data_IF_297588084974
#
_entry.id   IF_297588084974
#
_cell.length_a   1.000
_cell.length_b   1.000
_cell.length_c   1.000
_cell.angle_alpha   90.00
_cell.angle_beta   90.00
_cell.angle_gamma   90.00
#
_symmetry.space_group_name_H-M   'P 1'
#
loop_
_entity.id
_entity.type
_entity.pdbx_description
1 polymer ?
#
# COMPACT_ATOMS: atom_id res chain seq x y z
N UNK A 1 -26.17 5.60 -51.76
CA UNK A 1 -27.87 4.86 -51.32
C UNK A 1 -28.41 5.65 -49.49
N UNK A 2 -29.28 6.06 -49.89
CA UNK A 2 -29.90 6.64 -48.76
C UNK A 2 -30.76 5.77 -48.55
N UNK A 3 -31.21 5.86 -47.26
CA UNK A 3 -32.37 5.69 -46.41
C UNK A 3 -32.58 6.00 -44.93
N UNK A 4 -33.10 6.68 -44.67
CA UNK A 4 -33.77 6.99 -43.14
C UNK A 4 -34.87 6.28 -42.98
N UNK A 5 -35.41 6.02 -41.64
CA UNK A 5 -36.51 6.06 -41.25
C UNK A 5 -36.31 6.10 -39.37
N UNK A 6 -36.84 6.90 -38.82
CA UNK A 6 -37.57 7.15 -37.16
C UNK A 6 -38.73 6.19 -36.65
N UNK A 7 -38.76 6.15 -35.97
CA UNK A 7 -40.33 6.58 -35.04
C UNK A 7 -40.23 6.03 -33.83
N UNK A 8 -40.46 6.69 -32.70
CA UNK A 8 -40.85 6.02 -31.54
C UNK A 8 -42.38 6.49 -31.60
N UNK A 9 -43.14 5.58 -30.67
CA UNK A 9 -44.36 6.23 -29.83
C UNK A 9 -45.00 5.61 -28.64
N UNK A 10 -45.00 5.85 -27.70
CA UNK A 10 -45.81 5.44 -26.68
C UNK A 10 -47.22 4.93 -26.93
N UNK A 11 -47.79 3.84 -25.99
CA UNK A 11 -49.56 4.24 -25.77
C UNK A 11 -49.42 3.61 -24.14
N UNK A 12 -50.16 4.02 -23.48
CA UNK A 12 -50.55 4.45 -22.25
C UNK A 12 -52.08 3.22 -21.69
N UNK A 13 -52.09 2.80 -20.69
CA UNK A 13 -53.43 3.09 -19.54
C UNK A 13 -54.60 2.38 -19.99
N UNK A 14 -55.06 1.55 -18.22
CA UNK A 14 -56.21 1.78 -18.14
C UNK A 14 -57.21 0.62 -17.81
N UNK A 15 -57.48 0.26 -16.88
CA UNK A 15 -59.01 -0.19 -15.78
C UNK A 15 -58.76 -1.11 -14.89
N UNK A 16 -59.17 -0.48 -13.66
CA UNK A 16 -60.02 -0.03 -12.67
C UNK A 16 -61.22 -1.42 -12.43
N UNK A 17 -61.61 -1.26 -11.41
CA UNK A 17 -62.70 -1.50 -10.38
C UNK A 17 -62.70 -2.03 -9.08
N UNK A 18 -63.53 -1.43 -8.19
CA UNK A 18 -63.77 -0.85 -6.75
C UNK A 18 -63.93 -1.71 -6.03
N UNK A 19 -63.79 -1.34 -4.43
CA UNK A 19 -64.66 -1.41 -3.02
C UNK A 19 -66.03 -2.12 -3.43
N UNK A 20 -65.81 -2.37 -1.94
CA UNK A 20 -67.04 -2.47 -0.79
C UNK A 20 -66.62 -3.56 0.50
N UNK A 21 -67.30 -3.29 1.97
CA UNK A 21 -66.88 -3.73 2.82
C UNK A 21 -68.05 -4.26 3.65
N UNK A 22 -68.03 -5.83 4.26
CA UNK A 22 -69.04 -6.13 5.11
C UNK A 22 -68.60 -7.35 6.15
N UNK A 23 -68.61 -7.35 6.90
CA UNK A 23 -68.53 -8.58 8.69
C UNK A 23 -69.33 -9.93 8.50
N UNK A 24 -68.43 -10.82 9.06
CA UNK A 24 -68.74 -11.53 9.56
C UNK A 24 -67.52 -11.63 10.93
N UNK A 25 -68.66 -11.69 12.16
CA UNK A 25 -67.87 -11.88 13.32
C UNK A 25 -67.97 -13.33 13.78
N UNK A 26 -66.80 -14.02 14.10
CA UNK A 26 -66.51 -15.03 14.63
C UNK A 26 -65.85 -15.04 16.18
N UNK A 27 -66.42 -14.90 16.59
CA UNK A 27 -65.47 -15.15 17.94
C UNK A 27 -65.07 -16.29 18.65
N UNK A 28 -63.82 -16.51 18.42
CA UNK A 28 -63.04 -17.71 18.85
C UNK A 28 -62.20 -17.17 19.91
N UNK A 29 -62.12 -17.41 21.34
CA UNK A 29 -60.81 -17.24 22.31
C UNK A 29 -60.15 -18.10 22.27
N UNK A 30 -58.92 -17.98 21.48
CA UNK A 30 -57.47 -18.78 22.22
C UNK A 30 -55.95 -17.83 21.51
N UNK A 31 -55.24 -17.63 22.32
CA UNK A 31 -54.17 -16.51 22.80
C UNK A 31 -53.74 -16.57 21.25
N UNK A 32 -53.24 -15.53 20.79
CA UNK A 32 -52.26 -14.98 19.18
C UNK A 32 -50.99 -14.97 19.95
N UNK A 33 -50.78 -16.25 19.42
CA UNK A 33 -49.10 -16.05 19.55
C UNK A 33 -49.07 -15.27 18.55
N UNK A 34 -48.74 -14.06 18.54
CA UNK A 34 -47.99 -12.42 17.90
C UNK A 34 -46.66 -13.67 17.46
N UNK A 35 -46.31 -13.71 16.50
CA UNK A 35 -44.47 -13.64 15.98
C UNK A 35 -43.74 -12.67 16.92
N UNK A 36 -43.23 -13.25 17.79
CA UNK A 36 -41.94 -12.27 18.54
C UNK A 36 -41.34 -11.56 17.13
N UNK A 37 -41.77 -9.93 17.35
CA UNK A 37 -40.95 -9.09 16.37
C UNK A 37 -39.30 -9.97 16.46
N UNK A 38 -38.60 -10.09 15.21
CA UNK A 38 -37.21 -10.55 15.64
C UNK A 38 -36.42 -9.60 16.48
N UNK A 39 -35.92 -9.45 17.22
CA UNK A 39 -34.78 -9.28 18.32
C UNK A 39 -34.04 -8.24 17.51
N UNK A 40 -34.00 -6.95 17.86
CA UNK A 40 -32.83 -6.21 16.86
C UNK A 40 -31.44 -6.89 17.08
N UNK A 41 -31.22 -7.50 15.87
CA UNK A 41 -30.11 -7.69 15.21
C UNK A 41 -29.42 -6.44 14.72
N UNK A 42 -28.11 -6.20 14.55
CA UNK A 42 -27.66 -4.73 14.32
C UNK A 42 -27.72 -5.38 12.61
N UNK A 43 -28.32 -4.38 11.84
CA UNK A 43 -28.87 -4.65 10.42
C UNK A 43 -27.38 -4.54 9.95
N UNK A 44 -26.66 -5.49 9.66
CA UNK A 44 -25.23 -5.43 8.83
C UNK A 44 -25.68 -5.22 7.43
N UNK A 45 -24.52 -4.72 6.73
CA UNK A 45 -23.42 -3.56 7.66
C UNK A 45 -23.62 -3.08 8.13
N UNK A 46 -23.64 -2.23 9.12
CA UNK A 46 -23.02 -0.89 9.37
C UNK A 46 -21.47 -0.22 9.51
N UNK A 47 -21.42 0.81 8.42
CA UNK A 47 -20.03 1.38 8.00
C UNK A 47 -20.52 3.00 8.42
N UNK A 48 -20.05 3.27 8.65
CA UNK A 48 -19.48 4.90 9.20
C UNK A 48 -18.65 5.91 9.38
N UNK A 49 -18.72 6.99 8.91
CA UNK A 49 -17.29 8.18 8.91
C UNK A 49 -17.04 8.93 10.30
N UNK A 50 -16.40 8.86 10.91
CA UNK A 50 -15.85 9.85 12.19
C UNK A 50 -15.27 10.54 12.27
N UNK A 51 -14.99 11.66 13.08
CA UNK A 51 -13.91 12.59 13.15
C UNK A 51 -13.24 12.73 14.64
N UNK A 52 -12.75 12.23 14.86
CA UNK A 52 -11.76 12.40 16.85
C UNK A 52 -11.88 13.70 17.09
N UNK A 53 -12.27 13.74 18.23
CA UNK A 53 -12.58 15.42 18.88
C UNK A 53 -11.52 15.22 19.59
N UNK A 54 -11.40 17.07 20.16
CA UNK A 54 -10.46 17.19 21.01
C UNK A 54 -9.44 16.21 21.73
N UNK A 55 -10.46 15.60 22.29
CA UNK A 55 -9.70 14.21 23.48
C UNK A 55 -9.00 13.05 22.35
N UNK A 56 -9.19 13.26 20.97
CA UNK A 56 -9.05 11.83 20.41
C UNK A 56 -10.57 11.03 20.26
N UNK A 57 -11.42 11.03 20.66
CA UNK A 57 -11.95 10.05 21.03
C UNK A 57 -12.97 10.02 20.07
N UNK A 58 -13.77 8.87 19.70
CA UNK A 58 -14.95 9.06 18.78
C UNK A 58 -15.95 7.96 19.79
N UNK A 59 -17.10 7.86 20.02
CA UNK A 59 -18.11 6.61 20.29
C UNK A 59 -19.22 6.68 19.51
N UNK A 60 -19.46 5.11 19.18
CA UNK A 60 -20.34 4.76 18.34
C UNK A 60 -21.55 3.88 18.74
N UNK A 61 -22.76 4.02 18.83
CA UNK A 61 -23.91 3.10 19.31
C UNK A 61 -24.28 2.72 18.14
N UNK A 62 -24.36 1.33 18.40
CA UNK A 62 -24.88 0.40 16.93
C UNK A 62 -26.09 -0.40 17.73
N UNK A 63 -26.91 -0.01 18.80
CA UNK A 63 -27.94 -1.06 19.16
C UNK A 63 -27.85 -2.18 19.91
N UNK A 64 -27.07 -1.77 21.33
CA UNK A 64 -26.86 -2.75 22.12
C UNK A 64 -25.24 -3.43 22.04
N UNK A 65 -24.54 -2.88 21.33
CA UNK A 65 -23.51 -2.29 21.09
C UNK A 65 -22.60 -0.52 21.38
N UNK A 66 -21.42 -0.84 22.05
CA UNK A 66 -21.20 0.16 22.16
C UNK A 66 -19.63 0.44 21.80
N UNK A 67 -19.02 0.84 20.67
CA UNK A 67 -17.45 1.78 20.71
C UNK A 67 -17.15 2.67 21.18
N UNK A 68 -16.10 2.58 21.91
CA UNK A 68 -15.34 3.75 22.33
C UNK A 68 -14.06 3.91 21.68
N UNK A 69 -13.93 4.45 20.82
CA UNK A 69 -12.55 4.36 20.18
C UNK A 69 -11.97 5.56 20.43
N UNK A 70 -10.17 5.51 21.30
CA UNK A 70 -9.40 6.74 21.35
C UNK A 70 -7.96 6.48 20.46
N UNK A 71 -7.99 7.57 19.19
CA UNK A 71 -6.47 7.84 18.84
C UNK A 71 -5.59 8.54 19.09
N UNK A 72 -4.19 8.16 19.47
CA UNK A 72 -3.23 8.98 20.22
C UNK A 72 -1.92 9.09 19.51
N UNK A 73 -1.05 9.67 19.51
CA UNK A 73 0.53 9.31 19.26
C UNK A 73 1.13 8.78 19.97
N UNK A 74 2.28 8.64 19.80
CA UNK A 74 3.66 7.56 20.79
C UNK A 74 3.62 7.80 22.11
N UNK A 75 3.37 9.18 22.47
CA UNK A 75 3.23 9.90 23.48
C UNK A 75 2.70 10.18 24.48
N UNK A 76 1.09 9.19 23.56
CA UNK A 76 -0.36 9.02 23.75
C UNK A 76 -0.70 10.57 24.27
N UNK A 77 -0.27 11.56 23.82
CA UNK A 77 -1.16 12.72 23.00
C UNK A 77 -2.16 12.09 22.30
N UNK A 78 -3.60 13.23 22.58
CA UNK A 78 -5.13 12.64 21.80
C UNK A 78 -4.91 13.33 20.48
N UNK A 79 -4.89 12.90 19.07
CA UNK A 79 -4.85 13.41 17.84
C UNK A 79 -6.55 13.79 17.54
N UNK A 80 -6.50 14.96 17.53
CA UNK A 80 -7.93 15.84 17.13
C UNK A 80 -7.77 15.57 15.87
N UNK A 81 -9.30 15.85 15.37
CA UNK A 81 -9.44 15.32 13.60
C UNK A 81 -9.42 14.46 12.97
N UNK A 82 -9.17 13.25 13.16
CA UNK A 82 -8.31 11.83 12.62
C UNK A 82 -9.63 11.16 12.11
N UNK A 83 -9.68 11.26 11.14
CA UNK A 83 -10.95 10.44 10.48
C UNK A 83 -11.03 8.98 10.56
N UNK A 84 -11.93 8.36 10.92
CA UNK A 84 -12.07 7.20 11.70
C UNK A 84 -13.23 6.51 10.43
N UNK A 85 -13.08 5.65 9.74
CA UNK A 85 -14.01 4.67 9.18
C UNK A 85 -14.11 3.76 10.29
N UNK A 86 -15.32 3.25 10.60
CA UNK A 86 -15.44 2.14 11.28
C UNK A 86 -16.71 1.53 10.46
N UNK A 87 -16.36 -0.01 10.31
CA UNK A 87 -16.95 -1.32 9.42
C UNK A 87 -17.37 -2.53 10.18
N UNK A 88 -18.17 -3.16 10.31
CA UNK A 88 -18.72 -4.09 11.03
C UNK A 88 -18.87 -5.31 9.66
N UNK A 89 -18.31 -6.58 10.13
CA UNK A 89 -18.26 -7.80 9.66
C UNK A 89 -19.34 -8.67 10.76
N UNK A 90 -19.16 -10.36 10.21
CA UNK A 90 -20.32 -11.05 10.90
C UNK A 90 -19.38 -11.69 12.89
N UNK A 91 -17.72 -11.62 12.44
CA UNK A 91 -17.27 -11.72 13.81
C UNK A 91 -16.50 -10.73 14.28
N UNK A 92 -16.22 -9.50 13.67
CA UNK A 92 -15.41 -8.10 13.38
C UNK A 92 -15.60 -6.96 13.84
N UNK A 93 -15.23 -5.85 13.98
CA UNK A 93 -15.37 -4.27 13.84
C UNK A 93 -13.66 -4.34 13.55
N UNK A 94 -14.14 -3.80 12.51
CA UNK A 94 -12.73 -2.81 11.56
C UNK A 94 -12.40 -1.33 11.46
N UNK A 95 -11.69 -1.14 12.30
CA UNK A 95 -11.56 0.55 12.35
C UNK A 95 -10.22 1.54 11.62
N UNK A 96 -10.95 1.99 10.48
CA UNK A 96 -9.61 2.95 9.61
C UNK A 96 -9.33 3.96 10.18
N UNK A 97 -7.93 4.38 11.03
CA UNK A 97 -7.68 6.07 11.10
C UNK A 97 -6.99 6.46 9.78
N UNK A 98 -7.16 7.88 9.60
CA UNK A 98 -6.61 8.28 8.28
C UNK A 98 -6.47 9.83 8.66
N UNK A 99 -5.40 10.28 8.60
CA UNK A 99 -4.86 11.86 8.97
C UNK A 99 -4.79 12.13 8.13
N UNK A 100 -5.72 13.52 7.16
CA UNK A 100 -5.77 14.22 5.52
C UNK A 100 -4.79 15.32 6.29
N UNK A 101 -4.24 15.19 7.47
CA UNK A 101 -2.78 16.34 7.12
C UNK A 101 -1.50 15.78 7.22
N UNK A 102 -1.38 14.28 6.82
CA UNK A 102 -0.26 13.67 6.29
C UNK A 102 0.74 13.37 7.51
N UNK A 103 0.14 13.89 8.68
CA UNK A 103 1.03 13.89 9.73
C UNK A 103 1.69 12.83 10.43
N UNK A 104 0.83 11.46 9.98
CA UNK A 104 0.51 10.25 10.74
C UNK A 104 0.47 9.10 9.55
N UNK A 105 0.62 7.94 9.23
CA UNK A 105 0.65 7.12 8.83
C UNK A 105 -1.05 6.38 8.90
N UNK A 106 -1.36 6.06 7.96
CA UNK A 106 -2.85 4.94 8.06
C UNK A 106 -2.73 3.75 8.89
N UNK A 107 -4.16 3.83 10.05
CA UNK A 107 -4.01 2.35 10.34
C UNK A 107 -4.90 2.00 10.51
N UNK A 108 -4.54 0.65 11.24
CA UNK A 108 -6.13 -0.23 10.39
C UNK A 108 -6.30 -0.61 12.53
N UNK A 109 -7.20 -0.70 12.82
CA UNK A 109 -7.77 -1.65 14.07
C UNK A 109 -8.79 -2.84 13.53
N UNK A 110 -8.62 -4.22 14.32
CA UNK A 110 -9.61 -5.23 14.01
C UNK A 110 -9.51 -6.09 14.96
N UNK A 111 -10.94 -5.97 15.72
CA UNK A 111 -11.50 -6.34 17.04
C UNK A 111 -12.53 -6.97 16.95
N UNK A 112 -12.69 -8.87 17.48
CA UNK A 112 -13.43 -9.34 17.81
C UNK A 112 -14.61 -9.04 18.09
N UNK A 113 -16.23 -9.16 17.44
CA UNK A 113 -17.26 -8.67 18.11
C UNK A 113 -17.71 -9.62 19.15
N UNK A 114 -18.23 -9.56 20.35
CA UNK A 114 -19.17 -10.44 21.11
C UNK A 114 -19.67 -11.34 20.52
N UNK A 115 -19.71 -12.87 20.83
CA UNK A 115 -20.48 -13.38 19.87
C UNK A 115 -21.94 -13.48 20.58
N UNK A 116 -23.01 -13.45 19.81
CA UNK A 116 -24.52 -13.86 19.91
C UNK A 116 -24.32 -14.82 20.76
N UNK A 117 -24.72 -14.71 21.99
CA UNK A 117 -24.29 -16.21 22.66
C UNK A 117 -26.48 -17.01 22.35
N UNK A 118 -26.42 -17.72 21.41
CA UNK A 118 -27.56 -17.86 20.79
C UNK A 118 -28.31 -18.75 21.93
N UNK A 119 -29.66 -18.86 22.19
CA UNK A 119 -30.67 -19.62 22.91
C UNK A 119 -30.85 -19.89 23.93
N UNK A 120 -30.63 -19.27 25.39
CA UNK A 120 -31.34 -19.75 26.47
C UNK A 120 -32.11 -18.48 27.12
N UNK A 121 -33.42 -18.91 26.82
CA UNK A 121 -34.59 -17.78 27.23
C UNK A 121 -34.37 -17.01 28.43
N UNK A 122 -33.72 -16.03 28.47
CA UNK A 122 -33.60 -15.15 29.54
C UNK A 122 -35.14 -15.34 30.65
N UNK A 123 -34.74 -15.73 31.69
CA UNK A 123 -35.50 -15.28 33.08
C UNK A 123 -35.48 -13.75 33.53
N UNK A 124 -36.64 -13.60 33.13
CA UNK A 124 -37.18 -12.10 33.55
C UNK A 124 -36.17 -11.03 34.71
N UNK A 125 -34.87 -10.54 34.41
CA UNK A 125 -34.63 -9.98 35.23
C UNK A 125 -33.64 -8.56 34.03
N UNK A 126 -32.83 -7.39 34.61
CA UNK A 126 -32.76 -5.92 33.93
C UNK A 126 -32.29 -5.54 33.23
N UNK A 127 -32.94 -4.29 32.31
CA UNK A 127 -32.07 -3.76 31.38
C UNK A 127 -30.64 -4.75 30.75
N UNK A 128 -30.70 -4.76 29.69
CA UNK A 128 -29.89 -5.20 28.82
C UNK A 128 -28.41 -4.42 28.84
N UNK A 129 -27.48 -5.06 29.45
CA UNK A 129 -26.43 -4.57 29.56
C UNK A 129 -25.65 -3.93 28.08
N UNK A 130 -25.69 -2.44 27.54
CA UNK A 130 -24.75 -2.23 26.54
C UNK A 130 -23.82 -2.94 26.73
N UNK A 131 -23.27 -3.55 25.74
CA UNK A 131 -21.70 -4.14 25.73
C UNK A 131 -20.76 -2.71 25.45
N UNK A 132 -19.72 -2.65 25.38
CA UNK A 132 -19.02 -1.35 24.90
C UNK A 132 -17.33 -2.18 24.52
N UNK A 133 -17.06 -1.73 23.28
CA UNK A 133 -15.56 -2.39 22.88
C UNK A 133 -14.99 -1.31 22.98
N UNK A 134 -13.88 -0.96 23.34
CA UNK A 134 -12.49 -0.12 23.86
C UNK A 134 -11.35 -0.41 22.67
N UNK A 135 -11.17 0.26 22.13
CA UNK A 135 -10.62 0.71 21.24
C UNK A 135 -9.71 1.82 21.12
N UNK A 136 -7.89 1.26 21.01
CA UNK A 136 -6.85 2.45 21.33
C UNK A 136 -6.16 2.15 20.20
N UNK A 137 -6.02 3.17 19.21
CA UNK A 137 -5.20 3.23 18.08
C UNK A 137 -4.08 4.06 18.59
N UNK A 138 -2.73 3.73 18.36
CA UNK A 138 -1.39 5.02 18.29
C UNK A 138 -0.95 4.66 17.41
N UNK A 139 -1.13 6.22 16.80
CA UNK A 139 -1.16 6.77 15.03
C UNK A 139 1.01 6.23 15.10
N UNK A 140 1.29 6.33 13.91
CA UNK A 140 3.35 6.28 13.36
C UNK A 140 3.22 8.17 12.93
N UNK A 141 4.19 8.64 13.66
CA UNK A 141 4.03 9.81 12.35
C UNK A 141 4.82 9.31 11.44
N UNK A 142 4.59 9.70 10.07
CA UNK A 142 4.86 9.76 8.91
C UNK A 142 6.79 10.35 9.16
N UNK A 143 7.70 9.49 8.14
CA UNK A 143 8.63 9.49 8.36
C UNK A 143 9.14 9.59 7.24
N UNK A 144 8.52 8.49 6.38
CA UNK A 144 9.15 7.74 4.50
C UNK A 144 7.45 7.74 4.10
N UNK A 145 7.74 7.65 3.01
CA UNK A 145 6.00 7.98 2.01
C UNK A 145 5.72 6.09 2.46
N UNK A 146 6.10 5.44 2.68
CA UNK A 146 5.98 4.02 3.11
C UNK A 146 5.84 3.76 3.98
N UNK A 147 5.20 3.25 5.00
CA UNK A 147 5.48 2.20 6.94
C UNK A 147 5.03 1.00 6.62
N UNK A 148 6.14 -0.12 6.64
CA UNK A 148 6.23 -1.36 7.27
C UNK A 148 5.98 -1.47 8.93
N UNK A 149 4.97 -2.45 8.73
CA UNK A 149 4.11 -2.64 9.88
C UNK A 149 5.69 -3.50 11.05
N UNK A 150 5.83 -3.49 12.30
CA UNK A 150 6.89 -4.16 13.02
C UNK A 150 5.86 -5.21 13.37
N UNK A 151 4.86 -5.14 13.45
CA UNK A 151 4.13 -7.01 13.34
C UNK A 151 2.36 -6.46 12.53
N UNK A 152 2.13 -7.47 11.70
CA UNK A 152 1.04 -7.39 11.15
C UNK A 152 -0.13 -7.25 12.47
N UNK A 153 -1.64 -5.97 12.18
CA UNK A 153 -2.32 -6.03 12.60
C UNK A 153 -3.32 -7.14 13.13
N UNK A 154 -3.35 -7.00 14.14
CA UNK A 154 -4.31 -8.71 14.84
C UNK A 154 -5.78 -8.73 13.73
N UNK A 155 -5.78 -10.07 13.44
CA UNK A 155 -7.08 -10.58 12.47
C UNK A 155 -7.04 -9.90 11.62
N UNK A 156 -6.14 -9.26 11.04
CA UNK A 156 -6.29 -8.59 9.31
C UNK A 156 -6.16 -9.99 8.53
N UNK A 157 -5.62 -10.96 8.58
CA UNK A 157 -5.91 -12.28 7.76
C UNK A 157 -7.22 -12.80 7.38
N UNK A 158 -7.75 -12.56 8.32
CA UNK A 158 -9.36 -13.14 9.70
C UNK A 158 -10.22 -12.60 8.53
N UNK A 159 -9.90 -11.27 8.62
CA UNK A 159 -11.37 -10.26 7.46
C UNK A 159 -11.79 -10.85 6.16
N UNK A 160 -10.42 -11.73 5.19
CA UNK A 160 -10.62 -11.62 3.88
C UNK A 160 -11.75 -12.88 3.91
N UNK A 161 -12.33 -13.48 4.96
CA UNK A 161 -13.31 -14.82 5.05
C UNK A 161 -14.23 -14.64 5.46
N UNK A 162 -14.65 -13.19 6.21
CA UNK A 162 -15.91 -13.04 6.49
C UNK A 162 -16.79 -12.74 5.70
N UNK A 163 -18.29 -13.41 6.05
CA UNK A 163 -19.31 -12.75 5.37
C UNK A 163 -19.99 -11.48 5.33
N UNK A 164 -20.83 -11.23 4.46
CA UNK A 164 -21.22 -9.71 4.18
C UNK A 164 -20.26 -9.05 3.40
N UNK A 165 -19.06 -9.64 3.38
CA UNK A 165 -18.09 -8.96 2.53
C UNK A 165 -18.12 -9.52 1.03
N UNK A 166 -18.07 -8.18 0.07
CA UNK A 166 -18.43 -8.79 -1.42
C UNK A 166 -16.73 -8.92 -1.41
N UNK A 167 -16.05 -9.61 -2.26
CA UNK A 167 -14.50 -9.65 -2.41
C UNK A 167 -14.35 -9.05 -4.14
N UNK A 168 -13.67 -8.28 -4.73
CA UNK A 168 -13.22 -8.22 -6.01
C UNK A 168 -12.07 -8.24 -5.93
N UNK A 169 -11.46 -9.49 -7.18
CA UNK A 169 -10.10 -9.90 -7.18
C UNK A 169 -9.56 -9.55 -8.61
N UNK A 170 -8.62 -9.24 -8.92
CA UNK A 170 -8.32 -9.32 -10.14
C UNK A 170 -6.26 -9.43 -10.33
N UNK A 171 -6.30 -9.82 -11.70
CA UNK A 171 -4.28 -9.87 -11.82
C UNK A 171 -3.95 -8.38 -12.22
N UNK A 172 -3.31 -7.65 -11.16
CA UNK A 172 -3.00 -6.27 -11.28
C UNK A 172 -1.02 -6.05 -11.80
N UNK A 173 -0.62 -5.73 -12.70
CA UNK A 173 0.44 -4.73 -12.16
C UNK A 173 0.32 -3.60 -11.58
N UNK A 174 1.85 -2.75 -11.11
CA UNK A 174 1.77 -1.88 -10.33
C UNK A 174 1.27 -0.71 -10.74
N UNK A 175 0.72 -0.52 -12.42
CA UNK A 175 0.26 0.40 -12.66
C UNK A 175 -1.24 0.36 -12.36
N UNK A 176 -1.90 -0.71 -13.10
CA UNK A 176 -3.24 -0.89 -12.56
C UNK A 176 -3.53 -1.38 -11.25
N UNK A 177 -2.84 -1.47 -10.02
CA UNK A 177 -2.68 -1.45 -8.83
C UNK A 177 -3.24 0.23 -8.54
N UNK A 178 -2.07 0.75 -8.69
CA UNK A 178 -2.50 2.25 -8.67
C UNK A 178 -3.41 2.74 -8.91
N UNK A 179 -4.04 2.74 -10.23
CA UNK A 179 -5.73 2.97 -10.53
C UNK A 179 -6.15 2.57 -9.98
N UNK A 180 -6.49 1.21 -9.27
CA UNK A 180 -7.53 0.86 -8.32
C UNK A 180 -7.29 1.37 -7.06
N UNK A 181 -6.10 1.83 -6.73
CA UNK A 181 -5.62 2.83 -5.17
C UNK A 181 -6.28 4.25 -5.38
N UNK A 182 -6.00 5.00 -6.13
CA UNK A 182 -6.88 6.26 -6.98
C UNK A 182 -7.84 6.31 -6.98
N UNK A 183 -8.62 5.35 -8.09
CA UNK A 183 -10.03 5.28 -8.20
C UNK A 183 -11.13 5.02 -6.63
N UNK A 184 -10.64 5.05 -5.40
CA UNK A 184 -10.70 4.74 -3.98
C UNK A 184 -10.87 6.31 -3.72
N UNK A 185 -10.17 7.19 -4.54
CA UNK A 185 -10.07 8.41 -3.79
C UNK A 185 -10.67 9.64 -3.95
N UNK A 186 -12.26 9.11 -4.80
CA UNK A 186 -13.10 10.00 -5.15
C UNK A 186 -14.49 9.70 -4.42
N UNK A 187 -14.24 8.80 -3.28
CA UNK A 187 -15.39 8.61 -2.46
C UNK A 187 -15.76 9.00 -1.30
N UNK A 188 -14.39 8.39 -0.57
CA UNK A 188 -14.07 9.40 0.50
C UNK A 188 -12.54 9.30 0.48
N UNK A 189 -11.81 10.25 0.42
CA UNK A 189 -10.25 10.33 0.21
C UNK A 189 -9.84 9.42 1.60
N UNK A 190 -8.72 8.22 1.00
CA UNK A 190 -8.03 7.52 1.88
C UNK A 190 -8.26 6.49 2.60
N UNK A 191 -8.62 5.06 2.17
CA UNK A 191 -8.91 4.15 2.87
C UNK A 191 -8.01 2.96 1.95
N UNK A 192 -7.50 2.95 0.61
CA UNK A 192 -6.89 2.13 -0.10
C UNK A 192 -5.63 1.92 0.02
N UNK A 193 -5.06 2.15 1.31
CA UNK A 193 -3.60 2.83 1.95
C UNK A 193 -3.01 2.10 2.62
N UNK A 194 -3.75 0.66 2.59
CA UNK A 194 -2.94 -0.29 3.76
C UNK A 194 -2.87 -1.79 2.44
N UNK A 195 -1.61 -2.23 2.52
CA UNK A 195 -1.14 -3.40 1.66
C UNK A 195 -1.21 -4.42 2.31
N UNK A 196 -1.94 -6.05 2.34
CA UNK A 196 -1.21 -7.26 3.14
C UNK A 196 -1.07 -7.77 1.99
N UNK A 197 -0.02 -8.15 2.37
CA UNK A 197 0.75 -9.67 1.66
C UNK A 197 0.75 -11.04 2.35
N UNK A 198 -0.41 -11.93 1.77
CA UNK A 198 -0.42 -12.82 2.20
C UNK A 198 0.15 -13.86 2.39
N UNK A 199 0.24 -15.23 3.10
CA UNK A 199 1.02 -15.95 3.17
C UNK A 199 1.92 -16.60 1.98
N UNK A 200 0.65 -16.69 1.08
CA UNK A 200 1.15 -17.79 -0.64
C UNK A 200 1.66 -16.30 -1.43
N UNK A 201 1.71 -15.05 -1.02
CA UNK A 201 2.57 -13.90 -2.12
C UNK A 201 3.48 -14.28 -1.51
N UNK A 202 3.75 -13.73 0.18
CA UNK A 202 4.91 -13.89 0.82
C UNK A 202 5.91 -15.04 0.62
N UNK A 203 5.32 -15.80 0.49
CA UNK A 203 6.37 -17.12 0.08
C UNK A 203 7.30 -17.23 -1.24
N UNK A 204 6.76 -16.40 -2.23
CA UNK A 204 7.06 -16.27 -3.45
C UNK A 204 8.31 -14.73 -3.08
N UNK A 205 7.76 -13.90 -2.10
CA UNK A 205 8.79 -12.50 -2.05
C UNK A 205 9.92 -12.91 -0.43
N UNK A 206 9.61 -13.88 -0.33
CA UNK A 206 10.95 -14.30 0.59
C UNK A 206 10.58 -13.43 1.98
N UNK A 207 8.89 -13.47 2.81
CA UNK A 207 8.79 -13.71 3.94
C UNK A 207 7.60 -13.96 4.46
N UNK A 208 6.94 -14.41 5.58
CA UNK A 208 5.85 -15.22 5.63
C UNK A 208 4.65 -14.33 5.03
N UNK A 209 4.25 -12.93 6.23
CA UNK A 209 3.05 -11.96 5.80
C UNK A 209 3.88 -10.89 6.17
N UNK A 210 3.17 -9.64 5.47
CA UNK A 210 3.63 -8.34 5.97
C UNK A 210 3.00 -7.34 5.09
N UNK A 211 2.14 -6.67 6.05
CA UNK A 211 1.63 -5.28 5.88
C UNK A 211 2.48 -4.24 5.76
N UNK A 212 1.72 -3.11 4.54
CA UNK A 212 2.18 -1.95 4.40
C UNK A 212 1.44 -0.46 4.74
N UNK A 213 1.64 0.61 4.90
CA UNK A 213 0.38 1.66 4.49
C UNK A 213 1.53 2.48 3.60
N UNK A 214 0.57 3.60 2.63
CA UNK A 214 1.30 4.29 2.43
C UNK A 214 0.70 5.35 2.92
N UNK A 215 1.52 6.96 2.87
CA UNK A 215 1.51 8.01 3.41
C UNK A 215 0.55 8.76 2.74
N UNK A 216 -0.06 9.82 3.01
CA UNK A 216 -1.20 10.42 2.28
C UNK A 216 -1.50 10.66 0.95
N UNK A 217 -0.52 10.80 0.18
CA UNK A 217 -0.63 11.28 -1.04
C UNK A 217 0.43 10.51 -2.55
N UNK A 218 0.54 8.98 -2.02
CA UNK A 218 1.04 8.21 -2.70
C UNK A 218 0.79 8.17 -4.22
N UNK A 219 -0.74 8.75 -4.72
CA UNK A 219 -1.54 8.91 -5.74
C UNK A 219 -1.28 10.50 -6.88
N UNK A 220 -0.99 11.38 -5.88
CA UNK A 220 -0.05 12.57 -6.74
C UNK A 220 1.47 12.18 -6.63
N UNK A 221 2.10 11.58 -6.18
CA UNK A 221 3.47 11.54 -6.30
C UNK A 221 3.98 10.40 -7.67
N UNK A 222 2.24 10.02 -8.13
CA UNK A 222 2.59 8.72 -9.57
C UNK A 222 3.08 7.84 -10.04
N UNK A 223 2.71 7.24 -11.08
CA UNK A 223 3.54 5.86 -10.92
C UNK A 223 4.46 5.55 -11.01
N UNK A 224 5.80 6.23 -11.60
CA UNK A 224 7.19 6.11 -10.92
C UNK A 224 7.65 6.03 -9.29
N UNK A 225 7.08 6.82 -8.60
CA UNK A 225 7.68 6.69 -7.09
C UNK A 225 6.93 5.60 -6.83
N UNK A 226 5.20 5.22 -6.94
CA UNK A 226 4.70 3.98 -6.03
C UNK A 226 4.94 2.62 -6.61
N UNK A 227 5.51 2.45 -7.73
CA UNK A 227 6.71 1.17 -8.30
C UNK A 227 7.72 1.22 -7.21
N UNK A 228 8.39 2.06 -7.07
CA UNK A 228 9.82 2.08 -6.36
C UNK A 228 9.38 1.90 -4.93
N UNK A 229 8.67 2.32 -4.73
CA UNK A 229 8.02 2.16 -3.03
C UNK A 229 7.55 0.83 -2.86
N UNK A 230 6.83 0.06 -3.63
CA UNK A 230 6.56 -1.31 -3.63
C UNK A 230 7.33 -1.99 -3.71
N UNK A 231 8.70 -1.46 -4.49
CA UNK A 231 9.82 -2.07 -4.53
C UNK A 231 10.92 -2.72 -2.96
N UNK A 232 10.55 -1.41 -3.05
CA UNK A 232 11.17 -1.38 -1.26
C UNK A 232 10.70 -1.67 -0.34
N UNK A 233 9.56 -1.56 0.07
CA UNK A 233 8.68 -2.38 0.84
C UNK A 233 8.11 -3.66 0.28
N UNK A 234 8.36 -4.31 -0.31
CA UNK A 234 7.73 -5.97 -0.96
C UNK A 234 8.31 -6.16 -1.62
N UNK A 235 9.36 -5.79 -2.34
CA UNK A 235 10.22 -6.46 -3.30
C UNK A 235 8.84 -6.68 -4.61
N UNK A 236 8.47 -6.15 -5.30
CA UNK A 236 7.15 -5.46 -6.16
C UNK A 236 7.63 -4.63 -6.98
N UNK A 237 7.65 -4.80 -8.18
CA UNK A 237 8.36 -4.13 -9.16
C UNK A 237 7.04 -4.02 -10.31
N UNK A 238 7.23 -3.02 -11.42
CA UNK A 238 6.47 -2.93 -12.36
C UNK A 238 6.13 -3.69 -13.23
N UNK A 239 6.58 -4.84 -13.58
CA UNK A 239 6.55 -5.74 -14.55
C UNK A 239 5.92 -6.98 -13.61
N UNK A 240 6.08 -7.29 -12.42
CA UNK A 240 5.05 -8.06 -11.52
C UNK A 240 3.81 -8.20 -11.93
N UNK A 241 3.55 -9.62 -11.56
CA UNK A 241 1.34 -9.05 -11.42
C UNK A 241 1.50 -9.88 -10.28
N UNK A 242 0.60 -9.39 -9.47
CA UNK A 242 0.10 -9.70 -8.70
C UNK A 242 -1.72 -10.13 -8.79
N UNK A 243 -1.95 -11.17 -7.84
CA UNK A 243 -3.63 -10.93 -7.75
C UNK A 243 -3.95 -10.74 -6.51
N UNK A 244 -4.68 -9.76 -6.60
CA UNK A 244 -4.89 -8.54 -5.68
C UNK A 244 -6.69 -8.78 -5.82
N UNK A 245 -7.18 -8.75 -4.10
CA UNK A 245 -8.43 -8.67 -3.64
C UNK A 245 -8.49 -8.10 -2.53
N UNK A 246 -9.82 -7.05 -2.87
CA UNK A 246 -10.23 -5.89 -1.83
C UNK A 246 -11.74 -5.97 -1.69
N UNK A 247 -12.08 -6.08 -0.18
CA UNK A 247 -13.57 -5.79 0.27
C UNK A 247 -14.35 -4.68 -0.53
N UNK A 248 -15.64 -5.09 -0.30
CA UNK A 248 -16.69 -4.05 -0.49
C UNK A 248 -17.71 -4.36 0.39
N UNK A 249 -18.50 -3.33 0.93
CA UNK A 249 -19.64 -3.60 1.61
C UNK A 249 -20.67 -3.36 0.43
N UNK A 250 -21.97 -3.90 0.89
CA UNK A 250 -23.30 -4.27 -0.02
C UNK A 250 -23.49 -2.66 -0.20
N UNK A 251 -23.27 -1.45 0.26
CA UNK A 251 -23.35 -0.29 -0.27
C UNK A 251 -22.10 0.73 -0.99
N UNK A 252 -21.65 -0.57 -1.63
CA UNK A 252 -20.17 -0.01 -2.66
C UNK A 252 -19.09 0.37 -2.18
N UNK A 253 -18.88 0.51 -0.62
CA UNK A 253 -17.82 1.52 0.66
C UNK A 253 -16.83 -0.15 0.00
N UNK A 254 -15.63 0.08 0.29
CA UNK A 254 -14.04 -0.49 0.00
C UNK A 254 -13.88 -0.83 1.28
N UNK A 255 -13.43 -2.02 1.60
CA UNK A 255 -12.72 -2.16 2.92
C UNK A 255 -11.52 -2.18 2.69
N UNK A 256 -10.33 -1.84 3.70
CA UNK A 256 -8.85 -2.34 4.01
C UNK A 256 -8.80 -3.28 4.87
N UNK A 257 -7.82 -4.35 4.36
CA UNK A 257 -6.79 -3.57 3.29
C UNK A 257 -6.57 -4.06 2.08
N UNK A 258 -6.12 -3.97 1.32
CA UNK A 258 -6.12 -4.81 0.03
C UNK A 258 -5.21 -5.71 -0.28
N UNK A 259 -5.12 -7.15 -0.07
CA UNK A 259 -4.76 -8.28 -0.07
C UNK A 259 -4.40 -8.49 -1.32
N UNK A 260 -3.12 -8.81 -1.04
CA UNK A 260 -1.85 -9.82 -2.21
C UNK A 260 -2.29 -10.80 -2.34
N UNK A 261 -2.98 -11.83 -2.98
CA UNK A 261 -3.20 -13.13 -2.39
C UNK A 261 -2.02 -14.19 -3.59
N UNK A 262 -1.70 -13.45 -4.66
CA UNK A 262 -0.20 -14.16 -5.17
C UNK A 262 0.13 -13.38 -5.74
N UNK A 263 1.26 -13.59 -6.57
CA UNK A 263 2.25 -12.91 -7.59
C UNK A 263 2.77 -13.44 -8.45
N UNK A 264 2.68 -13.35 -9.72
CA UNK A 264 4.23 -13.88 -10.70
C UNK A 264 4.99 -13.05 -10.66
N UNK A 265 6.05 -13.12 -10.14
CA UNK A 265 7.10 -12.67 -10.56
C UNK A 265 7.94 -12.59 -11.80
N UNK A 266 8.14 -11.40 -12.86
CA UNK A 266 8.51 -11.16 -13.66
C UNK A 266 9.86 -10.62 -14.01
N UNK A 267 10.90 -11.49 -12.89
CA UNK A 267 11.93 -11.12 -13.11
C UNK A 267 13.38 -11.22 -14.59
N UNK A 268 12.65 -10.98 -15.61
CA UNK A 268 13.59 -10.90 -16.76
C UNK A 268 15.02 -10.23 -16.79
N UNK A 269 15.74 -10.22 -15.90
CA UNK A 269 16.81 -9.52 -15.30
C UNK A 269 17.95 -10.39 -14.57
N UNK A 270 19.14 -9.97 -14.91
CA UNK A 270 20.08 -9.98 -13.69
C UNK A 270 20.65 -10.08 -13.01
N UNK A 271 20.41 -8.81 -12.35
CA UNK A 271 20.49 -8.28 -10.86
C UNK A 271 19.59 -6.94 -11.08
N UNK A 272 19.55 -6.39 -9.76
CA UNK A 272 18.69 -5.24 -10.01
C UNK A 272 19.90 -4.57 -8.62
N UNK A 273 19.54 -3.08 -8.87
CA UNK A 273 20.10 -2.38 -7.72
C UNK A 273 19.41 -1.42 -7.41
N UNK A 274 19.11 -1.33 -6.42
CA UNK A 274 17.78 -0.55 -5.89
C UNK A 274 18.52 0.39 -4.28
N UNK A 275 18.46 1.69 -4.74
CA UNK A 275 19.22 2.80 -3.89
C UNK A 275 18.08 3.83 -3.29
N UNK A 276 17.90 3.65 -1.86
CA UNK A 276 16.96 4.27 -1.19
C UNK A 276 17.77 5.52 -0.38
N UNK A 277 16.99 6.56 0.44
CA UNK A 277 17.76 7.54 1.52
C UNK A 277 16.77 8.12 1.98
N UNK A 278 17.38 8.87 3.21
CA UNK A 278 16.54 9.48 3.88
C UNK A 278 15.94 11.25 3.13
N UNK A 279 15.46 12.17 4.00
CA UNK A 279 15.36 13.29 3.47
C UNK A 279 16.47 14.15 3.30
N UNK A 280 17.30 13.80 4.05
CA UNK A 280 18.75 14.17 3.71
C UNK A 280 19.71 13.76 3.30
N UNK A 281 20.72 13.88 2.22
CA UNK A 281 20.66 14.98 1.35
C UNK A 281 19.35 14.60 0.21
N UNK A 282 19.00 15.67 -0.36
CA UNK A 282 17.64 15.70 -1.19
C UNK A 282 18.11 14.43 -2.21
N UNK A 283 18.98 14.61 -2.86
CA UNK A 283 19.50 14.07 -4.22
C UNK A 283 20.68 13.07 -3.71
N UNK A 284 20.73 12.11 -4.37
CA UNK A 284 21.58 10.93 -4.50
C UNK A 284 21.33 10.30 -5.85
N UNK A 285 22.11 10.12 -6.68
CA UNK A 285 22.78 9.52 -7.79
C UNK A 285 23.25 8.20 -7.91
N UNK A 286 22.21 6.85 -8.46
CA UNK A 286 22.81 5.73 -9.09
C UNK A 286 23.97 5.86 -9.64
N UNK A 287 25.06 4.93 -10.07
CA UNK A 287 26.10 5.29 -10.85
C UNK A 287 26.48 3.66 -11.37
N UNK A 288 26.48 2.96 -12.38
CA UNK A 288 27.04 1.24 -12.67
C UNK A 288 27.83 2.36 -14.14
N UNK A 289 28.91 1.34 -13.92
CA UNK A 289 29.76 1.38 -14.68
C UNK A 289 30.26 -0.37 -15.10
N UNK A 290 29.86 -0.27 -16.75
CA UNK A 290 29.98 -1.81 -17.35
C UNK A 290 31.44 -2.05 -17.48
N UNK A 291 31.89 -3.43 -17.62
CA UNK A 291 32.69 -3.74 -18.82
C UNK A 291 32.95 -3.26 -20.36
N UNK A 292 33.46 -3.94 -20.70
CA UNK A 292 33.57 -3.44 -22.99
C UNK A 292 32.58 -4.05 -23.06
N UNK A 293 30.84 -3.72 -23.38
CA UNK A 293 30.16 -4.23 -24.12
C UNK A 293 30.18 -3.73 -26.11
N UNK A 294 30.37 -5.21 -26.64
CA UNK A 294 30.32 -4.48 -28.15
C UNK A 294 31.34 -3.47 -28.46
N UNK A 295 32.44 -3.39 -27.44
CA UNK A 295 33.55 -3.17 -28.30
C UNK A 295 33.78 -1.37 -27.33
N UNK A 296 32.71 -0.63 -26.56
CA UNK A 296 32.62 0.40 -25.53
C UNK A 296 32.70 -0.19 -24.45
N UNK A 297 32.82 0.56 -23.68
CA UNK A 297 32.48 0.95 -22.25
C UNK A 297 31.19 2.06 -21.91
N UNK A 298 30.64 1.44 -21.13
CA UNK A 298 29.25 2.78 -20.85
C UNK A 298 29.28 2.70 -18.89
N UNK A 299 28.46 3.93 -18.82
CA UNK A 299 27.93 4.72 -17.89
C UNK A 299 26.73 4.79 -17.79
N UNK A 300 26.08 3.90 -16.76
CA UNK A 300 24.42 4.71 -16.73
C UNK A 300 24.60 5.25 -15.55
N UNK A 301 23.43 6.26 -15.51
CA UNK A 301 23.21 7.10 -14.34
C UNK A 301 22.13 8.03 -15.16
N UNK A 302 21.80 9.35 -14.19
CA UNK A 302 20.68 10.07 -14.76
C UNK A 302 20.76 10.65 -16.15
N UNK A 303 21.99 11.01 -16.77
CA UNK A 303 21.82 11.32 -17.93
C UNK A 303 22.00 10.65 -19.06
N UNK A 304 22.38 9.37 -18.66
CA UNK A 304 22.86 8.55 -19.61
C UNK A 304 21.91 7.43 -19.14
N UNK A 305 20.68 6.80 -18.65
CA UNK A 305 19.51 5.95 -18.20
C UNK A 305 20.20 4.64 -19.08
N UNK A 306 20.66 4.49 -20.28
CA UNK A 306 20.88 3.40 -20.16
C UNK A 306 19.72 2.51 -21.43
N UNK A 307 19.83 1.19 -21.67
CA UNK A 307 18.21 0.56 -22.67
C UNK A 307 18.75 -1.10 -21.91
N UNK A 308 17.47 -1.58 -21.62
CA UNK A 308 17.47 -3.10 -21.78
C UNK A 308 17.39 -3.61 -23.36
N UNK A 309 17.71 -2.86 -24.48
CA UNK A 309 17.35 -3.55 -25.73
C UNK A 309 18.32 -3.27 -25.90
N UNK A 310 19.65 -2.70 -25.94
CA UNK A 310 20.66 -2.18 -26.57
C UNK A 310 22.28 -2.15 -25.51
N UNK A 311 22.74 -1.98 -25.93
CA UNK A 311 24.08 -1.46 -25.01
C UNK A 311 23.80 -0.60 -24.42
N UNK A 312 23.91 -0.83 -23.33
CA UNK A 312 24.71 -1.54 -22.23
C UNK A 312 24.06 -2.43 -21.76
N UNK A 313 22.52 -2.93 -22.11
CA UNK A 313 21.68 -4.15 -21.50
C UNK A 313 21.42 -3.67 -20.02
N UNK A 314 21.34 -2.69 -19.65
CA UNK A 314 21.11 -2.16 -18.18
C UNK A 314 21.05 -0.69 -18.05
N UNK A 315 19.68 -0.25 -17.17
CA UNK A 315 19.24 0.77 -17.45
C UNK A 315 19.22 1.16 -16.09
N UNK A 316 19.00 2.19 -15.27
CA UNK A 316 18.50 3.05 -14.60
C UNK A 316 16.77 3.83 -15.15
N UNK A 317 15.51 3.68 -14.48
CA UNK A 317 14.06 3.34 -14.54
C UNK A 317 13.90 4.95 -14.20
N UNK A 318 14.33 5.66 -13.34
CA UNK A 318 13.78 6.71 -12.27
C UNK A 318 15.20 7.86 -11.93
N UNK A 319 15.26 8.67 -12.14
CA UNK A 319 16.39 9.67 -11.93
C UNK A 319 15.05 10.50 -10.95
N UNK A 320 15.08 10.81 -8.80
CA UNK A 320 14.42 10.71 -8.66
C UNK A 320 15.58 12.18 -7.84
N UNK A 321 14.66 13.23 -8.24
CA UNK A 321 15.55 14.24 -7.62
C UNK A 321 14.96 15.38 -6.27
N UNK A 322 13.99 14.48 -5.65
CA UNK A 322 13.02 14.96 -4.39
C UNK A 322 13.49 14.28 -3.24
N UNK A 323 14.19 13.50 -3.12
CA UNK A 323 14.75 12.79 -1.94
C UNK A 323 13.84 11.45 -1.62
N UNK A 324 14.77 10.68 -0.59
CA UNK A 324 14.04 9.17 -0.54
C UNK A 324 14.28 8.22 -1.20
N UNK A 325 14.11 8.75 -2.63
CA UNK A 325 14.66 7.21 -3.98
C UNK A 325 12.79 7.03 -4.24
N UNK A 326 13.05 5.67 -4.43
CA UNK A 326 13.85 5.05 -4.89
C UNK A 326 14.50 5.45 -6.12
N UNK A 327 15.95 4.63 -6.47
CA UNK A 327 16.43 4.89 -7.75
C UNK A 327 17.14 2.82 -8.24
N UNK A 328 16.64 3.20 -9.27
CA UNK A 328 16.57 1.38 -9.67
C UNK A 328 18.10 1.23 -11.20
N UNK A 329 18.99 0.73 -10.91
CA UNK A 329 19.94 0.05 -11.74
C UNK A 329 19.21 -1.12 -11.97
N UNK A 330 18.54 -1.82 -13.23
CA UNK A 330 18.53 -3.18 -13.51
C UNK A 330 19.49 -3.60 -14.79
N UNK A 331 20.60 -4.69 -14.36
CA UNK A 331 21.02 -5.13 -15.12
C UNK A 331 20.59 -6.21 -16.27
N UNK A 332 20.12 -6.29 -17.16
CA UNK A 332 19.34 -7.77 -17.82
C UNK A 332 20.71 -8.31 -18.53
N UNK A 333 21.58 -7.72 -19.23
CA UNK A 333 22.01 -9.06 -19.54
C UNK A 333 24.04 -8.96 -18.70
N UNK A 334 24.87 -9.86 -18.68
CA UNK A 334 25.74 -9.73 -17.86
C UNK A 334 26.98 -9.95 -19.46
N UNK A 335 27.87 -9.21 -19.19
CA UNK A 335 29.13 -9.18 -20.30
C UNK A 335 30.50 -9.47 -19.69
N UNK A 336 31.42 -10.04 -19.70
CA UNK A 336 32.29 -10.62 -19.35
C UNK A 336 33.35 -9.33 -18.76
N UNK A 337 33.55 -9.21 -17.67
CA UNK A 337 34.71 -8.12 -16.91
C UNK A 337 33.88 -7.66 -15.49
N UNK A 338 34.02 -6.58 -15.55
CA UNK A 338 33.65 -6.07 -14.11
C UNK A 338 32.46 -4.92 -13.96
N UNK A 339 31.58 -5.08 -13.77
CA UNK A 339 30.66 -3.43 -13.56
C UNK A 339 30.77 -3.44 -12.15
N UNK A 340 30.77 -2.06 -12.19
CA UNK A 340 30.98 -1.32 -10.81
C UNK A 340 29.90 0.31 -10.22
N UNK A 341 29.38 -0.49 -9.17
CA UNK A 341 28.12 0.25 -8.55
C UNK A 341 28.34 1.32 -8.00
N UNK A 342 28.13 2.33 -7.72
CA UNK A 342 28.33 3.37 -6.82
C UNK A 342 26.93 4.70 -6.66
N UNK A 343 27.36 5.08 -5.29
CA UNK A 343 26.10 6.11 -5.57
C UNK A 343 27.04 7.45 -4.76
N UNK A 344 27.00 8.48 -5.50
CA UNK A 344 27.09 9.95 -5.83
C UNK A 344 26.17 11.06 -4.98
N UNK A 345 26.88 11.90 -3.84
CA UNK A 345 25.87 12.72 -3.55
C UNK A 345 26.04 13.89 -4.11
N UNK A 346 24.86 14.11 -5.13
CA UNK A 346 24.66 15.47 -6.23
C UNK A 346 24.21 16.09 -5.30
N UNK A 347 23.00 16.58 -4.69
CA UNK A 347 22.96 17.89 -4.22
C UNK A 347 21.84 17.66 -2.76
N UNK A 348 21.92 18.22 -1.87
CA UNK A 348 21.51 18.50 -0.59
C UNK A 348 21.84 19.04 0.70
N UNK A 349 21.25 19.06 1.78
CA UNK A 349 22.30 19.13 3.31
C UNK A 349 22.29 17.95 3.44
N UNK A 350 23.58 17.94 4.23
CA UNK A 350 24.00 16.76 5.00
C UNK A 350 25.15 16.08 3.88
N UNK A 351 25.41 14.78 4.30
CA UNK A 351 26.41 13.65 3.78
C UNK A 351 25.99 12.20 3.41
N UNK A 352 26.53 12.19 2.60
CA UNK A 352 26.20 10.50 1.88
C UNK A 352 25.89 9.64 3.58
N UNK A 353 27.17 9.65 4.13
CA UNK A 353 27.41 9.08 5.38
C UNK A 353 25.51 9.26 6.13
N UNK A 354 25.38 10.29 6.04
CA UNK A 354 23.86 10.96 7.35
C UNK A 354 22.74 10.58 6.34
N UNK A 355 23.18 10.27 5.39
CA UNK A 355 21.76 9.85 4.50
C UNK A 355 20.40 8.67 4.76
N UNK A 356 20.80 8.04 5.63
CA UNK A 356 20.32 6.43 5.72
C UNK A 356 19.94 5.91 4.51
N UNK A 357 21.01 6.17 3.44
CA UNK A 357 20.88 5.10 2.45
C UNK A 357 21.25 3.90 2.82
N UNK A 358 20.05 3.06 1.88
CA UNK A 358 20.69 1.67 1.90
C UNK A 358 20.10 1.43 -0.03
N UNK A 359 21.41 0.54 -0.20
CA UNK A 359 21.38 0.06 -1.57
C UNK A 359 21.05 -1.67 -0.97
N UNK A 360 19.63 -2.04 -1.48
CA UNK A 360 19.30 -3.56 -1.93
C UNK A 360 19.64 -4.06 -3.18
N UNK A 361 20.04 -4.96 -3.54
CA UNK A 361 20.66 -6.12 -4.37
C UNK A 361 19.30 -7.00 -4.43
N UNK A 362 19.09 -7.11 -5.96
CA UNK A 362 17.88 -8.45 -6.16
C UNK A 362 18.66 -9.27 -7.19
N UNK A 363 18.67 -10.59 -7.13
CA UNK A 363 18.81 -11.70 -8.25
C UNK A 363 17.52 -12.33 -8.56
N UNK A 364 17.52 -12.45 -9.75
CA UNK A 364 16.08 -13.36 -9.65
C UNK A 364 15.26 -13.98 -8.68
N UNK A 365 15.89 -14.90 -8.18
CA UNK A 365 15.46 -15.56 -6.91
C UNK A 365 15.18 -15.17 -6.10
N UNK A 366 15.54 -13.67 -5.62
CA UNK A 366 15.59 -12.99 -4.57
C UNK A 366 16.39 -12.10 -4.28
N UNK A 367 16.37 -11.61 -2.71
CA UNK A 367 17.32 -10.33 -1.80
C UNK A 367 18.51 -11.01 -1.69
N UNK A 368 19.98 -10.57 -2.14
CA UNK A 368 21.18 -11.27 -2.18
C UNK A 368 21.99 -10.39 -0.96
N UNK A 369 22.00 -9.41 -0.97
CA UNK A 369 22.21 -8.06 -0.14
C UNK A 369 21.25 -7.02 -0.04
N UNK A 370 21.36 -6.80 1.48
CA UNK A 370 20.62 -5.31 1.88
C UNK A 370 22.38 -4.61 2.63
N UNK A 371 22.56 -3.21 1.84
CA UNK A 371 23.72 -2.63 2.71
C UNK A 371 23.30 -1.22 2.77
N UNK A 372 23.67 -0.86 4.24
CA UNK A 372 23.52 0.35 4.60
C UNK A 372 24.77 1.04 4.50
N UNK A 373 24.74 2.43 4.07
CA UNK A 373 25.81 3.59 3.85
C UNK A 373 26.70 3.20 5.20
N UNK A 374 28.09 3.22 5.36
CA UNK A 374 29.20 2.93 6.00
C UNK A 374 28.88 4.79 6.79
N UNK A 375 29.07 4.22 8.13
CA UNK A 375 28.88 6.08 8.69
C UNK A 375 30.18 6.80 9.13
N UNK A 376 30.82 6.91 8.00
CA UNK A 376 32.66 6.78 7.97
C UNK A 376 32.62 8.36 7.28
N UNK A 377 34.11 8.98 7.19
CA UNK A 377 33.66 10.49 7.47
C UNK A 377 32.92 10.83 6.03
N UNK A 378 32.81 11.69 5.51
CA UNK A 378 32.13 12.35 4.16
C UNK A 378 32.06 13.59 4.10
N UNK A 379 32.08 14.09 2.83
CA UNK A 379 32.17 15.59 2.59
C UNK A 379 31.01 15.94 1.51
N UNK A 380 30.51 16.85 1.23
CA UNK A 380 29.71 17.46 0.36
C UNK A 380 30.36 16.67 -0.96
N UNK A 381 29.35 16.16 -2.16
CA UNK A 381 30.09 15.50 -3.51
C UNK A 381 30.95 14.44 -3.22
N UNK A 382 30.74 13.52 -2.41
CA UNK A 382 31.42 12.64 -2.61
C UNK A 382 30.71 11.03 -2.78
N UNK A 383 31.55 10.31 -2.77
CA UNK A 383 30.97 8.74 -3.55
C UNK A 383 31.13 7.90 -2.53
N UNK A 384 30.02 6.79 -2.50
CA UNK A 384 29.72 5.57 -2.13
C UNK A 384 29.97 4.44 -2.83
N UNK A 385 31.57 3.74 -2.77
CA UNK A 385 31.45 2.55 -3.59
C UNK A 385 31.46 1.29 -3.12
N UNK A 386 29.59 1.25 -3.45
CA UNK A 386 28.98 0.05 -2.80
C UNK A 386 29.34 -1.78 -3.25
N UNK A 387 29.65 -1.64 -4.35
CA UNK A 387 30.09 -2.99 -4.86
C UNK A 387 30.55 -3.28 -6.19
N UNK A 388 30.97 -4.46 -6.55
CA UNK A 388 31.28 -4.84 -8.12
C UNK A 388 30.60 -5.88 -8.06
N UNK A 389 30.58 -6.57 -9.58
CA UNK A 389 29.93 -7.67 -9.97
C UNK A 389 30.31 -8.25 -10.91
N UNK A 390 31.09 -9.37 -10.86
CA UNK A 390 32.01 -10.23 -11.95
C UNK A 390 30.85 -10.48 -13.20
N UNK A 391 31.33 -10.11 -14.33
CA UNK A 391 30.00 -10.09 -15.12
C UNK A 391 30.05 -11.46 -16.14
N UNK A 392 30.95 -12.05 -15.81
CA UNK A 392 31.21 -13.72 -16.21
C UNK A 392 30.23 -14.73 -15.49
N UNK A 393 30.56 -14.72 -14.07
CA UNK A 393 29.58 -15.46 -12.83
C UNK A 393 28.69 -14.97 -12.27
N UNK A 394 28.25 -13.78 -12.12
CA UNK A 394 27.28 -12.89 -10.92
C UNK A 394 27.64 -12.75 -10.26
N UNK A 395 29.05 -13.25 -9.71
CA UNK A 395 29.20 -13.25 -8.46
C UNK A 395 30.07 -11.31 -7.52
N UNK A 396 29.02 -11.66 -6.89
CA UNK A 396 29.16 -9.83 -6.28
C UNK A 396 30.02 -9.79 -5.11
N UNK A 397 31.13 -8.74 -5.23
CA UNK A 397 32.28 -8.09 -4.13
C UNK A 397 31.72 -6.60 -3.52
N UNK A 398 31.23 -7.54 -2.21
CA UNK A 398 31.14 -6.36 -1.53
C UNK A 398 32.33 -5.02 -1.18
N UNK A 399 32.19 -3.70 -1.66
CA UNK A 399 33.36 -2.54 -1.79
C UNK A 399 33.35 -2.02 -0.65
N UNK A 400 31.90 -1.12 -0.34
CA UNK A 400 31.07 0.00 0.97
C UNK A 400 32.35 0.53 1.47
N UNK A 401 32.32 1.46 0.17
CA UNK A 401 34.15 2.52 0.75
C UNK A 401 33.45 3.84 0.68
N UNK A 402 32.98 5.15 1.45
CA UNK A 402 33.18 6.23 1.17
C UNK A 402 34.79 7.04 0.34
N UNK A 403 34.76 7.52 -0.59
CA UNK A 403 35.63 8.47 -1.16
C UNK A 403 35.24 9.54 -2.23
N UNK A 404 36.21 10.71 -1.98
CA UNK A 404 36.05 11.55 -2.81
C UNK A 404 36.06 11.42 -4.45
N UNK A 405 36.06 9.76 -5.23
CA UNK A 405 36.44 9.83 -6.04
C UNK A 405 35.27 8.36 -6.75
N UNK A 406 34.85 8.47 -7.71
CA UNK A 406 34.07 7.09 -7.84
C UNK A 406 35.54 5.84 -8.47
N UNK A 407 34.44 4.53 -8.73
CA UNK A 407 36.02 3.66 -9.30
C UNK A 407 36.33 3.41 -10.39
N UNK A 408 35.75 4.17 -11.22
CA UNK A 408 35.73 4.79 -12.29
C UNK A 408 36.15 5.76 -12.83
N UNK A 409 36.96 6.13 -14.02
CA UNK A 409 36.63 7.70 -14.32
C UNK A 409 34.59 7.82 -14.99
N UNK A 410 34.69 9.02 -14.74
CA UNK A 410 33.35 9.84 -15.39
C UNK A 410 33.31 9.91 -16.72
N UNK A 411 33.39 9.03 -17.90
CA UNK A 411 33.29 8.68 -19.13
C UNK A 411 32.24 10.17 -19.50
N UNK A 412 32.10 11.63 -19.01
CA UNK A 412 31.35 12.51 -19.88
C UNK A 412 31.88 12.10 -21.51
N UNK A 413 30.58 12.20 -21.87
CA UNK A 413 30.56 12.86 -23.44
C UNK A 413 31.22 14.77 -23.37
N UNK A 414 31.74 14.73 -24.65
CA UNK A 414 32.61 16.49 -24.37
C UNK A 414 31.67 17.58 -23.92
N UNK A 415 32.02 18.24 -22.34
CA UNK A 415 31.24 19.06 -22.02
C UNK A 415 29.89 18.58 -21.81
N UNK A 416 29.32 18.90 -20.58
CA UNK A 416 28.61 19.91 -20.04
C UNK A 416 28.12 19.72 -18.30
N UNK A 417 28.82 19.89 -17.37
CA UNK A 417 29.01 20.05 -15.98
C UNK A 417 27.52 21.32 -15.56
N UNK A 418 26.98 21.76 -16.48
CA UNK A 418 26.11 22.47 -16.27
C UNK A 418 24.76 22.42 -17.16
N UNK A 419 24.72 21.03 -17.56
CA UNK A 419 23.12 20.90 -17.60
C UNK A 419 22.24 21.19 -16.18
N UNK A 420 21.11 21.66 -16.13
CA UNK A 420 20.12 21.54 -15.22
C UNK A 420 19.27 20.44 -15.76
N UNK A 421 19.06 19.39 -14.77
CA UNK A 421 17.61 18.28 -15.09
C UNK A 421 16.91 18.86 -16.08
#
# INVERSE_FOLDING_TARGET
MHSLRTRSLLTAAATAFAAALLIILLAGCKGEDTPAEPEPGIDLPVTGDHVTDAQGNVGFDLGGLSLDITVQDAAQQPLEGILLRVSLSSNYVCVVANDSSSQYYPDIAIETLPTHASTQKPARSPAASQQTIYIVMTLTETTLLVYEYATDPDHIGDLRDEQHITWVCDSLNAEDLLAVIASYEGWVQQIGKILHVTETAGEKLGYTTRTIAFAEDIVNAGLPLFVALLGEALGIFGDDIGYYCYGTHSDGRVITPIYLMDIELHRDFELRLTLTWGQDPSDLDSHLWTPEIEGSTYHVYYASQGSQESAPYAELDVDDVTSYGPENITIYQFFPGTYYYSVFHFSGAGTIATSSANVTVLGPEGELHSLDVPPDSAEANWWWNVLTVNGETGDITIVDEISPNPPMPYLAGPQDWNRPK
#
